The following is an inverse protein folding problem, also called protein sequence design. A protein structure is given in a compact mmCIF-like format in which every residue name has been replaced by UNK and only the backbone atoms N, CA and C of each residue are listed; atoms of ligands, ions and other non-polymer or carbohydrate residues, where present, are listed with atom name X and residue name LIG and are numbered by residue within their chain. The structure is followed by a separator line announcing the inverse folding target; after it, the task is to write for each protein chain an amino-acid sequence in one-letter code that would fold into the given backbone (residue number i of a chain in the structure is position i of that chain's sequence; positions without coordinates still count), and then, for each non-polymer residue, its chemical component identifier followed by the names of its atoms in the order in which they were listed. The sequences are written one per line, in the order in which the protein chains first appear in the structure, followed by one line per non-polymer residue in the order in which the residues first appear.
data_IF_807965198199
#
_entry.id   IF_807965198199
#
_cell.length_a   1.000
_cell.length_b   1.000
_cell.length_c   1.000
_cell.angle_alpha   90.00
_cell.angle_beta   90.00
_cell.angle_gamma   90.00
#
_symmetry.space_group_name_H-M   'P 1'
#
loop_
_entity.id
_entity.type
_entity.pdbx_description
1 polymer ?
#
# COMPACT_ATOMS: atom_id res chain seq x y z
N UNK A 1 -11.79 -5.82 12.20
CA UNK A 1 -12.98 -6.64 11.76
C UNK A 1 -14.36 -5.79 11.58
N UNK A 2 -14.48 -5.24 13.43
CA UNK A 2 -16.12 -4.43 13.17
C UNK A 2 -15.70 -3.21 12.69
N UNK A 3 -14.60 -2.38 12.88
CA UNK A 3 -14.61 -0.71 12.05
C UNK A 3 -14.88 -0.75 10.57
N UNK A 4 -14.46 -2.07 9.47
CA UNK A 4 -14.42 -2.44 8.39
C UNK A 4 -15.80 -2.85 8.17
N UNK A 5 -16.84 -3.47 8.87
CA UNK A 5 -17.69 -3.72 8.53
C UNK A 5 -18.67 -2.84 9.08
N UNK A 6 -18.39 -1.67 9.83
CA UNK A 6 -19.66 -0.74 10.34
C UNK A 6 -19.66 0.38 9.08
N UNK A 7 -18.02 0.40 8.21
CA UNK A 7 -17.94 1.35 7.12
C UNK A 7 -18.81 0.85 5.28
N UNK A 8 -18.51 -0.56 6.21
CA UNK A 8 -19.51 -0.82 4.73
C UNK A 8 -20.80 -0.99 4.50
N UNK A 9 -21.64 -1.39 6.09
CA UNK A 9 -22.75 -1.35 6.04
C UNK A 9 -22.93 0.69 6.35
N UNK A 10 -22.47 1.41 6.63
CA UNK A 10 -22.16 2.72 6.32
C UNK A 10 -22.72 2.94 5.16
N UNK A 11 -21.99 2.92 4.03
CA UNK A 11 -21.35 3.06 2.67
C UNK A 11 -22.90 2.31 2.04
N UNK A 12 -23.11 1.09 2.16
CA UNK A 12 -24.85 0.34 2.11
C UNK A 12 -25.75 1.67 1.79
N UNK A 13 -26.07 2.01 3.90
CA UNK A 13 -26.54 3.24 4.07
C UNK A 13 -26.57 4.29 3.06
N UNK A 14 -25.19 4.78 3.31
CA UNK A 14 -25.24 6.35 2.48
C UNK A 14 -25.32 5.99 1.01
N UNK A 15 -25.72 5.15 -0.06
CA UNK A 15 -25.84 4.98 -1.01
C UNK A 15 -27.01 4.66 -1.20
N UNK A 16 -27.94 4.10 -0.28
CA UNK A 16 -29.52 3.95 -0.21
C UNK A 16 -30.48 5.44 -0.29
N UNK A 17 -29.80 6.12 0.57
CA UNK A 17 -29.85 7.82 1.05
C UNK A 17 -29.75 8.57 0.10
N UNK A 18 -28.58 8.62 -0.39
CA UNK A 18 -28.10 9.70 -1.42
C UNK A 18 -27.89 9.61 -2.94
N UNK A 19 -28.05 7.87 -3.04
CA UNK A 19 -28.26 8.05 -4.23
C UNK A 19 -29.79 7.23 -5.34
N UNK A 20 -30.04 6.21 -4.16
CA UNK A 20 -31.26 5.60 -4.90
C UNK A 20 -32.39 6.78 -4.12
N UNK A 21 -32.39 7.64 -3.27
CA UNK A 21 -33.10 8.42 -3.17
C UNK A 21 -34.17 7.76 -2.02
N UNK A 22 -33.80 6.67 -1.04
CA UNK A 22 -34.69 6.02 0.13
C UNK A 22 -34.55 7.29 1.11
N UNK A 23 -35.46 7.22 1.94
CA UNK A 23 -35.89 8.02 3.21
C UNK A 23 -34.66 7.62 4.07
N UNK A 24 -33.96 8.57 4.93
CA UNK A 24 -33.54 7.89 5.78
C UNK A 24 -34.44 7.40 7.31
N UNK A 25 -34.14 6.24 7.92
CA UNK A 25 -35.32 5.19 8.66
C UNK A 25 -34.25 5.86 10.17
N UNK A 26 -34.30 6.10 11.05
CA UNK A 26 -33.99 6.18 12.43
C UNK A 26 -34.28 5.11 13.06
N UNK A 27 -34.32 4.30 12.74
CA UNK A 27 -33.98 2.69 13.70
C UNK A 27 -33.19 2.82 14.73
N UNK A 28 -33.35 1.94 15.64
CA UNK A 28 -32.27 1.33 17.19
C UNK A 28 -30.79 1.46 16.12
N UNK A 29 -31.09 0.38 15.59
CA UNK A 29 -30.24 0.29 14.29
C UNK A 29 -29.06 0.98 13.59
N UNK A 30 -29.92 1.81 13.01
CA UNK A 30 -29.19 2.62 12.68
C UNK A 30 -28.07 4.10 12.74
N UNK A 31 -29.39 4.21 14.73
CA UNK A 31 -28.69 5.51 15.19
C UNK A 31 -27.23 4.52 15.84
N UNK A 32 -27.30 3.47 16.23
CA UNK A 32 -26.29 2.68 16.69
C UNK A 32 -25.01 3.09 15.94
N UNK A 33 -25.39 2.30 14.53
CA UNK A 33 -24.48 2.63 13.28
C UNK A 33 -23.65 3.84 13.33
N UNK A 34 -24.83 5.06 12.89
CA UNK A 34 -24.12 6.60 13.34
C UNK A 34 -23.57 6.80 14.40
N UNK A 35 -23.78 6.50 15.18
CA UNK A 35 -23.16 6.60 16.56
C UNK A 35 -21.71 6.58 16.84
N UNK A 36 -21.59 5.08 16.41
CA UNK A 36 -20.39 3.99 16.68
C UNK A 36 -19.42 4.75 15.42
N UNK A 37 -19.97 4.89 14.18
CA UNK A 37 -19.20 5.31 12.85
C UNK A 37 -18.91 6.99 12.64
N UNK A 38 -19.25 7.38 13.46
CA UNK A 38 -19.09 8.85 14.16
C UNK A 38 -18.15 9.47 14.40
N UNK A 39 -17.71 8.10 16.20
CA UNK A 39 -16.76 8.18 17.10
C UNK A 39 -15.20 7.81 16.08
N UNK A 40 -15.52 7.29 15.30
CA UNK A 40 -14.27 6.32 14.47
C UNK A 40 -14.11 7.27 13.54
N UNK A 41 -14.47 8.23 12.98
CA UNK A 41 -14.45 9.84 12.04
C UNK A 41 -13.96 10.71 12.80
N UNK A 42 -13.91 10.68 14.18
CA UNK A 42 -13.79 12.29 15.44
C UNK A 42 -14.76 13.22 15.07
N UNK A 43 -15.62 12.34 15.12
CA UNK A 43 -17.28 13.17 15.50
C UNK A 43 -17.38 13.03 17.11
N UNK A 44 -17.88 13.89 18.07
CA UNK A 44 -17.87 13.33 19.23
C UNK A 44 -19.04 13.15 19.66
N UNK A 45 -18.82 11.80 20.99
CA UNK A 45 -20.20 11.03 20.81
C UNK A 45 -21.78 12.30 20.88
N UNK A 46 -21.03 13.41 21.73
CA UNK A 46 -22.26 14.57 22.56
C UNK A 46 -22.89 14.95 21.07
N UNK A 47 -22.19 15.78 19.74
CA UNK A 47 -22.56 15.78 18.61
C UNK A 47 -23.37 14.88 17.57
N UNK A 48 -22.78 13.52 17.66
CA UNK A 48 -24.12 12.25 17.29
C UNK A 48 -24.58 12.27 17.73
N UNK A 49 -25.49 12.27 19.73
CA UNK A 49 -26.24 12.15 19.87
C UNK A 49 -27.26 13.19 19.68
N UNK A 50 -27.15 14.35 19.67
CA UNK A 50 -27.16 15.67 19.18
C UNK A 50 -27.75 15.72 17.87
N UNK A 51 -27.18 15.21 16.83
CA UNK A 51 -27.57 14.78 15.39
C UNK A 51 -28.73 14.44 15.44
N UNK A 52 -28.54 12.91 15.98
CA UNK A 52 -29.53 11.88 15.77
C UNK A 52 -30.95 12.20 16.07
N UNK A 53 -31.03 13.38 17.43
CA UNK A 53 -32.80 13.75 17.78
C UNK A 53 -33.21 14.15 16.59
N UNK A 54 -33.08 14.32 15.05
CA UNK A 54 -33.98 14.81 14.29
C UNK A 54 -33.17 14.28 13.01
N UNK A 55 -35.15 13.69 12.18
CA UNK A 55 -34.24 13.42 10.91
C UNK A 55 -33.18 13.96 9.89
N UNK A 56 -33.40 15.41 9.93
CA UNK A 56 -32.99 16.26 9.28
C UNK A 56 -31.35 16.19 9.50
N UNK A 57 -31.14 16.07 11.18
CA UNK A 57 -29.76 16.48 11.28
C UNK A 57 -29.34 15.00 11.42
N UNK A 58 -29.63 14.12 10.97
CA UNK A 58 -29.32 12.71 11.17
C UNK A 58 -28.97 12.62 9.87
N UNK A 59 -29.28 12.90 8.87
CA UNK A 59 -29.15 12.66 7.45
C UNK A 59 -27.66 13.75 7.22
N UNK A 60 -28.40 14.86 8.02
CA UNK A 60 -26.49 15.73 7.75
C UNK A 60 -25.37 14.96 8.27
N UNK A 61 -25.08 14.25 9.64
CA UNK A 61 -24.37 13.31 10.65
C UNK A 61 -24.09 12.21 9.15
N UNK A 62 -25.25 11.51 8.53
CA UNK A 62 -24.51 10.65 7.71
C UNK A 62 -23.48 11.30 6.36
N UNK A 63 -24.30 12.35 6.37
CA UNK A 63 -23.35 12.94 4.64
C UNK A 63 -21.52 13.24 5.38
N UNK A 64 -21.58 14.07 6.60
CA UNK A 64 -20.20 14.25 7.59
C UNK A 64 -19.70 12.69 7.86
N UNK A 65 -20.37 11.92 8.40
CA UNK A 65 -19.43 10.81 8.52
C UNK A 65 -18.48 10.05 6.99
N UNK A 66 -19.68 9.63 5.95
CA UNK A 66 -19.53 9.38 4.75
C UNK A 66 -18.15 10.52 3.80
N UNK A 67 -18.33 11.88 4.28
CA UNK A 67 -17.38 13.19 3.48
C UNK A 67 -15.72 12.61 4.27
N UNK A 68 -15.65 12.91 5.65
CA UNK A 68 -14.69 12.34 6.14
C UNK A 68 -14.11 11.26 5.86
N UNK A 69 -14.47 9.85 5.59
CA UNK A 69 -14.26 8.99 5.50
C UNK A 69 -13.62 9.19 4.14
N UNK A 70 -14.17 9.29 2.94
CA UNK A 70 -13.55 9.97 1.91
C UNK A 70 -12.45 10.48 1.42
N UNK A 71 -12.77 11.83 2.24
CA UNK A 71 -11.77 12.69 2.06
C UNK A 71 -10.69 12.45 2.95
N UNK A 72 -10.40 11.59 4.04
CA UNK A 72 -9.39 10.64 4.51
C UNK A 72 -8.28 9.41 4.08
N UNK A 73 -9.26 8.68 3.33
CA UNK A 73 -8.98 8.00 2.35
C UNK A 73 -8.22 8.32 1.31
N UNK A 74 -8.50 9.78 0.76
CA UNK A 74 -7.97 10.16 -0.64
C UNK A 74 -6.40 10.77 0.16
N UNK A 75 -6.40 11.73 0.94
CA UNK A 75 -5.63 12.69 1.59
C UNK A 75 -4.37 11.32 2.19
N UNK A 76 -4.89 10.39 2.28
CA UNK A 76 -3.72 9.25 3.32
C UNK A 76 -2.72 8.70 2.31
N UNK A 77 -3.70 8.66 0.78
CA UNK A 77 -3.66 7.81 -0.74
C UNK A 77 -2.75 8.22 -1.28
N UNK A 78 -2.66 9.72 -1.20
CA UNK A 78 -2.27 10.89 -1.86
C UNK A 78 -0.60 10.56 -1.30
N UNK A 79 -0.98 10.84 0.32
CA UNK A 79 0.46 11.12 1.12
C UNK A 79 1.36 10.24 1.17
N UNK A 80 0.86 9.03 1.00
CA UNK A 80 1.46 7.81 0.40
C UNK A 80 2.06 7.50 -0.84
N UNK A 81 1.26 7.60 -1.90
CA UNK A 81 2.30 7.69 -3.25
C UNK A 81 3.38 8.97 -3.10
N UNK A 82 2.96 10.01 -2.81
CA UNK A 82 4.09 11.35 -2.59
C UNK A 82 5.55 10.31 -1.30
N UNK A 83 5.23 10.17 -0.88
CA UNK A 83 5.79 9.23 0.31
C UNK A 83 6.78 7.95 -0.80
N UNK A 84 6.13 7.13 -0.85
CA UNK A 84 6.67 6.12 -1.74
C UNK A 84 7.32 6.65 -3.23
N UNK A 85 7.02 7.76 -3.61
CA UNK A 85 7.74 8.24 -5.02
C UNK A 85 9.08 8.82 -4.64
N UNK A 86 8.98 9.74 -3.38
CA UNK A 86 10.03 10.31 -2.80
C UNK A 86 11.43 8.97 -2.48
N UNK A 87 10.47 8.46 -1.40
CA UNK A 87 11.30 7.46 -1.15
C UNK A 87 12.45 6.12 -2.20
N UNK A 88 11.65 6.38 -3.61
CA UNK A 88 12.36 5.80 -4.51
C UNK A 88 12.97 6.21 -5.71
N UNK A 89 13.48 8.00 -5.14
CA UNK A 89 14.37 8.50 -5.05
C UNK A 89 15.65 8.60 -4.09
N UNK A 90 15.56 8.33 -3.15
CA UNK A 90 15.73 8.37 -1.89
C UNK A 90 15.88 9.26 -0.83
N UNK A 91 14.66 10.36 -0.83
CA UNK A 91 14.24 11.39 -0.34
C UNK A 91 13.55 11.24 0.74
N UNK A 92 14.24 10.56 2.03
CA UNK A 92 13.54 10.01 3.07
C UNK A 92 12.68 11.09 3.75
N UNK A 93 13.83 12.40 3.67
CA UNK A 93 13.55 13.25 4.51
C UNK A 93 11.95 14.35 4.21
N UNK A 94 12.03 14.20 2.59
CA UNK A 94 11.21 14.29 2.04
C UNK A 94 9.83 13.63 2.02
N UNK A 95 10.20 12.49 1.88
CA UNK A 95 8.98 10.84 3.07
C UNK A 95 8.44 11.53 3.54
N UNK A 96 9.08 11.54 4.80
CA UNK A 96 9.22 11.97 6.15
C UNK A 96 7.54 13.06 6.34
N UNK A 97 8.27 14.12 5.68
CA UNK A 97 7.56 15.01 5.65
C UNK A 97 6.00 15.42 5.09
N UNK A 98 5.92 14.40 4.24
CA UNK A 98 4.72 14.08 3.33
C UNK A 98 3.53 13.30 4.61
N UNK A 99 4.31 12.69 5.59
CA UNK A 99 3.74 11.76 6.31
C UNK A 99 2.83 12.57 7.80
N UNK A 100 4.15 13.78 7.90
CA UNK A 100 4.17 14.93 9.21
C UNK A 100 2.46 15.98 8.24
N UNK A 101 2.88 16.31 6.83
CA UNK A 101 1.74 16.83 6.59
C UNK A 101 0.81 16.50 6.49
N UNK A 102 0.37 15.58 6.09
CA UNK A 102 -0.80 14.69 6.65
C UNK A 102 -1.53 14.68 7.76
N UNK A 103 -0.60 14.01 8.88
CA UNK A 103 -0.63 14.13 10.28
C UNK A 103 -1.22 15.45 10.82
N UNK A 104 -0.62 16.58 10.11
CA UNK A 104 -1.16 17.60 10.38
C UNK A 104 -2.41 18.39 10.15
N UNK A 105 -3.20 17.36 9.57
CA UNK A 105 -4.41 17.90 8.95
C UNK A 105 -5.37 16.61 9.05
N UNK A 106 -5.33 15.69 9.61
CA UNK A 106 -6.24 14.74 9.75
C UNK A 106 -6.99 14.37 10.41
N UNK A 107 -7.80 13.76 10.98
CA UNK A 107 -8.70 13.86 11.99
C UNK A 107 -9.24 12.62 12.50
N UNK A 108 -9.47 11.84 11.32
CA UNK A 108 -9.80 10.80 11.69
C UNK A 108 -8.74 9.53 12.17
N UNK A 109 -8.99 8.68 13.38
CA UNK A 109 -7.98 8.63 13.87
C UNK A 109 -7.26 6.65 13.12
N UNK A 110 -7.98 6.41 12.21
CA UNK A 110 -7.53 5.16 11.79
C UNK A 110 -6.69 5.59 10.56
N UNK A 111 -6.86 6.62 10.09
CA UNK A 111 -6.00 7.24 9.03
C UNK A 111 -4.54 8.04 9.21
N UNK A 112 -4.57 8.48 10.18
CA UNK A 112 -3.60 9.15 11.41
C UNK A 112 -2.86 7.87 11.85
N UNK A 113 -3.06 6.71 12.52
CA UNK A 113 -2.52 5.36 12.85
C UNK A 113 -1.95 5.11 11.79
N UNK A 114 -2.19 4.69 10.96
CA UNK A 114 -1.78 4.39 9.15
C UNK A 114 -0.44 5.11 8.64
N UNK A 115 -0.72 6.51 8.84
CA UNK A 115 0.44 7.58 9.03
C UNK A 115 1.72 7.41 9.73
N UNK A 116 1.42 7.29 10.76
CA UNK A 116 2.00 7.23 12.32
C UNK A 116 3.25 5.74 11.64
N UNK A 117 2.31 4.60 11.90
CA UNK A 117 2.72 3.70 11.20
C UNK A 117 4.10 3.99 9.96
N UNK A 118 3.68 4.96 9.27
CA UNK A 118 4.47 4.76 7.64
C UNK A 118 5.81 5.63 8.20
N UNK A 119 5.52 6.33 9.11
CA UNK A 119 6.22 7.45 9.84
C UNK A 119 7.27 6.79 10.22
N UNK A 120 6.70 5.67 11.26
CA UNK A 120 8.00 4.78 12.34
C UNK A 120 8.55 4.12 11.05
N UNK A 121 8.08 3.51 10.00
CA UNK A 121 8.64 2.79 9.35
C UNK A 121 10.31 3.32 8.61
N UNK A 122 9.81 5.27 8.30
CA UNK A 122 10.24 5.88 7.46
C UNK A 122 11.68 6.23 8.48
N UNK A 123 11.24 6.51 9.61
CA UNK A 123 12.58 6.44 10.75
C UNK A 123 13.54 5.84 10.92
N UNK A 124 13.04 4.97 11.15
CA UNK A 124 13.89 3.20 11.23
C UNK A 124 15.01 2.85 9.79
N UNK A 125 14.36 3.53 8.67
CA UNK A 125 14.82 3.29 7.47
C UNK A 125 16.06 4.58 6.99
N UNK A 126 15.67 5.60 7.54
CA UNK A 126 16.69 6.51 8.00
C UNK A 126 17.71 6.20 8.76
N UNK A 127 17.16 5.34 10.34
CA UNK A 127 18.67 4.98 10.83
C UNK A 127 19.35 3.64 10.40
N UNK A 128 18.52 2.59 9.89
CA UNK A 128 19.74 2.13 8.61
C UNK A 128 20.48 2.91 7.80
N UNK A 129 19.68 3.71 6.55
CA UNK A 129 20.75 4.50 5.86
C UNK A 129 21.89 4.81 6.73
N UNK A 130 21.89 5.85 7.81
CA UNK A 130 22.66 6.38 9.05
C UNK A 130 23.46 5.72 9.41
N UNK A 131 23.77 4.17 9.65
CA UNK A 131 24.33 3.34 10.50
C UNK A 131 24.55 2.16 9.93
N UNK A 132 23.97 2.00 8.90
CA UNK A 132 24.20 0.53 8.22
C UNK A 132 23.97 -0.79 9.03
N UNK A 133 23.02 -0.73 9.75
CA UNK A 133 22.83 -1.81 11.27
C UNK A 133 21.33 -1.99 10.44
N UNK A 134 21.00 -3.19 10.41
CA UNK A 134 19.86 -3.66 10.09
C UNK A 134 18.30 -3.57 11.39
N UNK A 135 17.19 -3.50 11.02
CA UNK A 135 16.32 -3.39 11.73
C UNK A 135 15.52 -4.31 11.30
N UNK A 136 15.13 -5.45 12.55
CA UNK A 136 14.23 -6.78 12.43
C UNK A 136 13.02 -5.74 11.82
N UNK A 137 12.61 -5.05 12.25
CA UNK A 137 10.97 -5.16 12.63
C UNK A 137 10.78 -4.39 11.38
N UNK A 138 11.72 -3.46 10.55
CA UNK A 138 11.22 -3.09 9.05
C UNK A 138 11.28 -3.84 8.08
N UNK A 139 10.71 -3.28 6.91
CA UNK A 139 10.50 -4.69 5.38
C UNK A 139 11.96 -4.70 4.73
N UNK A 140 11.81 -6.64 4.21
CA UNK A 140 13.80 -6.05 3.54
C UNK A 140 14.06 -5.47 2.81
N UNK A 141 13.49 -4.96 1.51
CA UNK A 141 13.46 -4.40 0.71
C UNK A 141 13.93 -3.34 0.59
N UNK A 142 12.85 -2.40 1.31
CA UNK A 142 13.10 -1.17 1.76
C UNK A 142 14.43 -0.85 2.57
N UNK A 143 15.03 -2.02 3.46
CA UNK A 143 16.14 -1.90 4.24
C UNK A 143 17.68 -2.15 3.31
N UNK A 144 17.08 -2.69 2.21
CA UNK A 144 18.28 -3.08 0.91
C UNK A 144 18.51 -1.71 0.19
N UNK A 145 16.87 -0.87 -0.21
CA UNK A 145 17.38 -0.05 -0.71
C UNK A 145 17.69 1.26 -0.12
N UNK A 146 17.77 1.46 1.49
CA UNK A 146 18.61 2.27 1.97
C UNK A 146 20.08 2.23 1.89
N UNK A 147 20.32 0.83 2.15
CA UNK A 147 21.81 0.04 2.59
C UNK A 147 22.67 0.43 0.68
N UNK A 148 21.69 0.26 -0.34
CA UNK A 148 22.46 0.74 -1.71
C UNK A 148 22.47 2.30 -1.93
N UNK A 149 21.84 2.94 -1.09
CA UNK A 149 22.09 4.29 -1.14
C UNK A 149 23.45 4.81 -0.38
N UNK A 150 23.44 4.16 1.19
CA UNK A 150 24.30 4.48 1.70
C UNK A 150 25.35 3.85 1.35
N UNK A 151 25.81 3.06 0.25
CA UNK A 151 26.78 2.49 -0.40
C UNK A 151 27.48 3.19 -1.73
N UNK A 152 26.40 4.16 -2.46
CA UNK A 152 26.37 5.19 -3.16
C UNK A 152 27.30 6.51 -2.96
N UNK A 153 27.09 6.87 -1.04
CA UNK A 153 27.48 8.03 -0.67
C UNK A 153 28.76 7.33 -0.27
N UNK A 154 29.22 6.79 -0.26
CA UNK A 154 30.84 5.96 -0.83
C UNK A 154 30.95 5.63 1.05
N UNK A 155 29.98 4.86 1.31
CA UNK A 155 30.16 4.18 2.89
C UNK A 155 30.41 2.76 2.76
N UNK A 156 31.52 1.69 3.03
CA UNK A 156 31.41 0.89 2.81
C UNK A 156 30.45 -0.57 3.35
N UNK A 157 29.81 -1.09 2.69
CA UNK A 157 29.38 -2.04 3.80
C UNK A 157 29.73 -3.60 4.50
N UNK A 158 29.48 -2.88 5.65
CA UNK A 158 29.75 -4.27 6.39
C UNK A 158 28.73 -5.93 6.44
N UNK A 159 29.60 -6.91 6.14
CA UNK A 159 28.96 -8.28 6.01
C UNK A 159 28.56 -8.38 7.02
N UNK A 160 27.54 -8.20 7.83
CA UNK A 160 27.01 -8.74 9.14
C UNK A 160 25.99 -10.15 8.92
N UNK A 161 26.03 -10.77 9.75
CA UNK A 161 25.58 -12.25 9.83
C UNK A 161 24.36 -11.63 9.64
N UNK A 162 23.60 -10.72 10.39
CA UNK A 162 22.34 -10.07 10.05
C UNK A 162 21.99 -9.96 8.40
N UNK A 163 22.79 -9.29 7.96
CA UNK A 163 22.92 -8.87 6.43
C UNK A 163 22.78 -10.22 5.77
N UNK A 164 23.62 -11.48 5.81
CA UNK A 164 23.53 -12.42 5.17
C UNK A 164 22.35 -13.21 5.11
N UNK A 165 21.49 -13.34 6.43
CA UNK A 165 20.20 -13.73 6.57
C UNK A 165 19.12 -13.28 5.75
N UNK A 166 19.22 -11.80 5.81
CA UNK A 166 18.50 -10.76 4.99
C UNK A 166 18.46 -11.15 3.43
N UNK A 167 19.68 -11.28 3.18
CA UNK A 167 20.13 -11.41 1.60
C UNK A 167 19.41 -13.22 1.23
N UNK A 168 19.88 -14.15 2.24
CA UNK A 168 19.30 -15.55 1.70
C UNK A 168 17.84 -15.26 1.70
N UNK A 169 17.15 -14.73 2.82
CA UNK A 169 15.86 -14.99 2.77
C UNK A 169 15.16 -13.78 1.17
N UNK A 170 15.72 -13.05 0.53
CA UNK A 170 15.29 -12.13 -0.36
C UNK A 170 15.70 -12.22 -1.86
N UNK A 171 16.70 -13.23 -1.44
CA UNK A 171 17.47 -13.54 -3.26
C UNK A 171 16.51 -14.22 -3.56
N UNK A 172 16.09 -15.75 -3.13
CA UNK A 172 14.85 -16.09 -3.87
C UNK A 172 13.65 -15.64 -4.21
N UNK A 173 13.59 -14.52 -3.56
CA UNK A 173 12.39 -13.77 -3.90
C UNK A 173 12.42 -13.13 -5.16
N UNK A 174 13.96 -12.94 -5.78
CA UNK A 174 14.41 -12.23 -7.06
C UNK A 174 14.85 -12.99 -7.79
N UNK A 175 14.19 -14.40 -7.72
CA UNK A 175 14.54 -15.18 -8.56
C UNK A 175 15.72 -15.53 -8.27
N UNK A 176 16.93 -15.15 -7.80
CA UNK A 176 18.70 -15.14 -7.72
C UNK A 176 18.56 -16.54 -7.42
N UNK A 177 19.50 -17.77 -7.14
CA UNK A 177 19.80 -18.88 -6.90
C UNK A 177 20.12 -18.80 -5.99
N UNK A 178 20.59 -20.20 -5.02
CA UNK A 178 20.92 -20.25 -3.77
C UNK A 178 22.55 -20.20 -3.60
N UNK A 179 23.18 -21.19 -5.01
CA UNK A 179 24.47 -20.85 -5.45
C UNK A 179 25.24 -19.57 -5.83
N UNK A 180 24.36 -18.93 -6.32
CA UNK A 180 24.58 -17.00 -6.74
C UNK A 180 24.71 -16.60 -5.62
N UNK A 181 23.63 -17.36 -4.89
CA UNK A 181 23.76 -16.13 -3.66
C UNK A 181 24.63 -16.64 -2.55
N UNK A 182 25.33 -17.72 -2.47
CA UNK A 182 26.19 -17.90 -1.51
C UNK A 182 27.69 -17.81 -1.65
N UNK A 183 27.56 -17.45 -3.15
CA UNK A 183 29.36 -17.05 -4.02
C UNK A 183 29.10 -15.60 -3.22
N UNK A 184 27.97 -14.97 -3.66
CA UNK A 184 28.04 -13.42 -3.52
C UNK A 184 28.80 -12.81 -1.80
N UNK A 185 27.99 -13.79 -1.21
CA UNK A 185 28.28 -13.43 0.14
C UNK A 185 29.68 -14.20 0.49
N UNK A 186 30.49 -14.14 0.10
CA UNK A 186 31.92 -14.56 -0.07
C UNK A 186 32.89 -13.29 0.69
N UNK A 187 32.31 -11.90 -0.03
CA UNK A 187 32.86 -10.62 0.00
C UNK A 187 31.58 -9.66 0.00
N UNK A 188 32.04 -8.62 0.50
CA UNK A 188 31.41 -7.34 0.70
C UNK A 188 30.90 -7.03 -0.64
N UNK A 189 31.83 -6.61 -1.76
CA UNK A 189 31.67 -6.47 -3.26
C UNK A 189 30.69 -7.54 -3.24
N UNK A 190 30.65 -8.50 -3.39
CA UNK A 190 29.80 -9.35 -3.76
C UNK A 190 28.44 -9.25 -3.58
N UNK A 191 28.16 -8.79 -2.00
CA UNK A 191 26.66 -8.45 -1.34
C UNK A 191 26.30 -7.25 -1.90
N UNK A 192 27.00 -6.28 -2.06
CA UNK A 192 26.75 -4.93 -2.73
C UNK A 192 25.82 -5.42 -4.10
N UNK A 193 26.60 -6.29 -5.21
CA UNK A 193 26.32 -6.82 -5.73
C UNK A 193 25.04 -7.07 -6.20
N UNK A 194 25.00 -8.12 -5.08
CA UNK A 194 23.85 -8.79 -4.84
C UNK A 194 22.42 -7.81 -4.86
N UNK A 195 22.80 -7.03 -3.77
CA UNK A 195 21.75 -6.01 -3.17
C UNK A 195 21.34 -4.97 -4.69
N UNK A 196 22.21 -4.86 -5.48
CA UNK A 196 21.63 -3.98 -7.06
C UNK A 196 20.87 -5.46 -7.65
N UNK A 197 21.48 -6.30 -7.59
CA UNK A 197 20.61 -7.44 -8.72
C UNK A 197 19.02 -7.63 -8.20
N UNK A 198 19.03 -7.89 -6.91
CA UNK A 198 17.57 -7.83 -5.98
C UNK A 198 17.14 -6.77 -6.63
N UNK A 199 17.31 -5.20 -6.54
CA UNK A 199 16.40 -3.96 -6.50
C UNK A 199 16.35 -4.24 -8.02
N UNK A 200 17.34 -4.09 -8.56
CA UNK A 200 16.84 -4.30 -10.48
C UNK A 200 15.91 -5.23 -10.79
N UNK A 201 15.88 -6.39 -10.60
CA UNK A 201 14.73 -6.99 -10.80
C UNK A 201 13.85 -6.89 -10.32
N UNK A 202 13.56 -6.60 -9.47
CA UNK A 202 12.09 -5.98 -8.57
C UNK A 202 11.45 -4.56 -9.19
N UNK A 203 12.63 -3.55 -9.93
CA UNK A 203 11.96 -2.21 -10.78
C UNK A 203 11.93 -2.76 -12.19
N UNK A 204 12.59 -3.59 -12.93
CA UNK A 204 12.21 -4.33 -14.46
C UNK A 204 10.98 -4.93 -14.23
N UNK A 205 10.74 -5.94 -13.38
CA UNK A 205 9.34 -6.46 -13.17
C UNK A 205 8.04 -5.54 -12.31
N UNK A 206 7.82 -4.76 -11.77
CA UNK A 206 7.04 -3.49 -11.33
C UNK A 206 6.39 -3.23 -12.70
N UNK A 207 8.13 -2.59 -13.24
CA UNK A 207 7.26 -1.68 -14.70
C UNK A 207 6.81 -2.44 -15.93
N UNK A 208 7.19 -3.81 -15.79
CA UNK A 208 6.48 -4.48 -17.24
C UNK A 208 5.26 -5.01 -16.67
N UNK A 209 5.21 -5.47 -15.66
CA UNK A 209 3.47 -5.99 -15.14
C UNK A 209 2.69 -4.80 -15.16
N UNK A 210 3.37 -3.09 -14.46
CA UNK A 210 2.10 -2.11 -14.31
C UNK A 210 1.86 -1.80 -15.79
N UNK A 211 2.91 -2.02 -16.80
CA UNK A 211 2.74 -1.25 -18.58
C UNK A 211 1.51 -2.77 -18.86
N UNK A 212 1.64 -3.57 -18.81
CA UNK A 212 0.84 -4.45 -19.03
C UNK A 212 -0.27 -4.42 -18.72
N UNK A 213 -0.72 -4.14 -17.59
CA UNK A 213 -1.79 -4.22 -16.80
C UNK A 213 -2.06 -2.81 -17.45
N UNK A 214 -1.80 -1.89 -17.80
CA UNK A 214 -2.04 -0.32 -18.87
C UNK A 214 -2.68 -1.08 -20.43
N UNK A 215 -1.90 -1.51 -20.90
CA UNK A 215 -2.05 -2.28 -22.05
C UNK A 215 -3.63 -3.28 -22.26
N UNK A 216 -3.50 -4.24 -21.11
CA UNK A 216 -4.80 -4.85 -20.91
C UNK A 216 -5.95 -3.91 -20.34
N UNK A 217 -6.09 -3.15 -19.79
CA UNK A 217 -7.20 -2.26 -19.53
C UNK A 217 -7.70 -1.60 -20.93
N UNK A 218 -6.85 -0.90 -21.88
CA UNK A 218 -6.87 -0.71 -22.84
C UNK A 218 -7.75 -1.63 -24.37
N UNK A 219 -7.21 -3.00 -24.05
CA UNK A 219 -7.50 -3.90 -24.52
C UNK A 219 -8.66 -4.02 -24.81
N UNK A 220 -9.00 -4.94 -23.04
CA UNK A 220 -10.77 -4.82 -22.22
C UNK A 220 -11.45 -3.96 -22.66
N UNK A 221 -11.39 -2.72 -22.75
CA UNK A 221 -12.19 -1.27 -23.58
C UNK A 221 -12.48 -1.26 -24.61
N UNK A 222 -11.53 -2.06 -25.64
CA UNK A 222 -11.49 -2.36 -26.85
C UNK A 222 -12.73 -3.61 -27.02
N UNK A 223 -12.72 -4.56 -26.23
CA UNK A 223 -13.38 -5.77 -25.93
C UNK A 223 -12.45 -7.22 -26.64
N UNK A 224 -10.63 -6.85 -27.03
CA UNK A 224 -10.03 -7.76 -26.90
C UNK A 224 -10.24 -8.12 -26.39
N UNK A 225 -10.46 -9.26 -25.19
CA UNK A 225 -10.46 -10.65 -24.52
C UNK A 225 -9.01 -11.16 -24.58
N UNK A 226 -9.03 -11.86 -25.95
CA UNK A 226 -7.39 -12.77 -26.49
C UNK A 226 -6.53 -12.10 -26.59
N UNK A 227 -5.95 -10.74 -27.05
CA UNK A 227 -5.66 -9.97 -26.80
C UNK A 227 -4.82 -9.04 -25.05
N UNK A 228 -6.16 -9.04 -24.66
CA UNK A 228 -6.30 -9.16 -22.90
C UNK A 228 -5.11 -10.08 -22.65
N UNK A 229 -5.34 -11.22 -22.78
CA UNK A 229 -4.87 -12.09 -22.31
C UNK A 229 -3.42 -12.89 -22.62
N UNK A 230 -2.98 -12.41 -24.08
CA UNK A 230 -1.61 -12.13 -24.56
C UNK A 230 -0.91 -11.64 -24.03
N UNK A 231 -1.44 -10.31 -23.74
CA UNK A 231 -0.43 -9.67 -22.47
C UNK A 231 -0.04 -10.20 -21.18
N UNK A 232 -0.69 -10.76 -20.67
CA UNK A 232 -0.33 -11.91 -19.67
C UNK A 232 0.47 -12.90 -19.98
N UNK A 233 0.15 -13.48 -21.25
CA UNK A 233 1.20 -15.04 -21.11
C UNK A 233 3.10 -14.19 -21.44
N UNK A 234 2.70 -12.43 -22.36
CA UNK A 234 3.54 -12.36 -22.36
C UNK A 234 4.52 -11.63 -21.64
N UNK A 235 4.00 -11.93 -20.44
CA UNK A 235 4.66 -11.04 -19.18
C UNK A 235 5.58 -12.57 -18.88
N UNK A 236 4.24 -13.69 -18.90
CA UNK A 236 4.68 -14.73 -17.91
C UNK A 236 6.35 -15.02 -18.89
N UNK A 237 6.21 -15.14 -20.34
CA UNK A 237 7.10 -15.19 -20.77
C UNK A 237 9.05 -15.69 -20.86
N UNK A 238 8.59 -13.39 -19.92
CA UNK A 238 10.28 -12.91 -19.81
C UNK A 238 10.11 -12.69 -17.98
N UNK A 239 8.90 -13.04 -17.09
CA UNK A 239 9.51 -12.30 -15.94
C UNK A 239 9.44 -13.49 -14.67
N UNK A 240 10.32 -13.41 -14.20
CA UNK A 240 11.29 -13.94 -13.27
C UNK A 240 10.96 -13.94 -11.77
N UNK A 241 10.78 -12.86 -11.30
CA UNK A 241 10.40 -12.69 -9.86
C UNK A 241 9.06 -13.15 -9.80
N UNK A 242 9.22 -14.13 -8.43
CA UNK A 242 8.18 -14.61 -8.49
C UNK A 242 6.72 -13.72 -8.09
N UNK A 243 6.39 -12.94 -7.28
CA UNK A 243 5.26 -12.05 -7.22
C UNK A 243 4.47 -11.65 -8.59
N UNK A 244 5.47 -10.78 -9.32
CA UNK A 244 4.68 -10.22 -10.72
C UNK A 244 4.62 -11.35 -11.45
N UNK A 245 4.91 -12.98 -11.17
CA UNK A 245 4.76 -13.82 -12.11
C UNK A 245 3.04 -14.17 -11.73
N UNK A 246 3.11 -14.56 -10.23
CA UNK A 246 1.72 -14.71 -9.99
C UNK A 246 0.55 -13.57 -9.81
N UNK A 247 1.02 -12.35 -9.60
CA UNK A 247 -0.17 -11.45 -10.18
C UNK A 247 -0.46 -11.99 -11.90
N UNK A 248 0.72 -12.03 -12.48
CA UNK A 248 0.17 -12.21 -13.73
C UNK A 248 -0.86 -13.32 -14.28
N UNK A 249 -0.72 -14.66 -13.18
CA UNK A 249 -1.18 -15.60 -13.17
C UNK A 249 -2.64 -16.13 -12.75
N UNK A 250 -2.57 -14.63 -11.68
CA UNK A 250 -3.90 -14.14 -11.27
C UNK A 250 -4.93 -13.20 -12.07
N UNK A 251 -4.53 -12.35 -12.65
CA UNK A 251 -4.92 -12.10 -14.19
C UNK A 251 -5.47 -12.78 -15.07
N UNK A 252 -4.71 -13.62 -15.74
CA UNK A 252 -4.75 -15.06 -16.82
C UNK A 252 -6.14 -15.57 -15.73
N UNK A 253 -5.91 -16.01 -14.67
CA UNK A 253 -7.17 -17.09 -14.18
C UNK A 253 -8.25 -16.03 -14.16
N UNK A 254 -8.19 -14.88 -13.61
CA UNK A 254 -9.53 -13.82 -13.78
C UNK A 254 -10.04 -13.73 -15.57
N UNK A 255 -9.49 -13.81 -16.49
CA UNK A 255 -9.91 -13.90 -17.26
C UNK A 255 -11.03 -15.87 -18.22
N UNK A 256 -10.64 -16.52 -17.39
CA UNK A 256 -11.01 -17.68 -18.21
C UNK A 256 -12.13 -17.93 -16.94
N UNK A 257 -12.00 -17.14 -15.54
CA UNK A 257 -13.37 -17.58 -15.48
C UNK A 257 -14.59 -16.81 -16.56
N UNK A 258 -15.89 -17.38 -15.54
CA UNK A 258 -17.29 -16.74 -16.89
C UNK A 258 -17.64 -15.68 -15.90
N UNK A 259 -18.38 -15.25 -16.41
CA UNK A 259 -18.82 -13.69 -15.99
C UNK A 259 -19.67 -14.30 -14.92
N UNK A 260 -19.87 -13.35 -13.74
CA UNK A 260 -20.47 -13.63 -12.42
C UNK A 260 -22.22 -13.85 -13.17
N UNK A 261 -22.60 -14.86 -12.26
CA UNK A 261 -24.35 -15.16 -12.72
C UNK A 261 -25.01 -14.00 -12.29
#
# INVERSE_FOLDING_TARGET
MTEETDWEELRTLAQDVFESGAPLELTDETRALLSRTAQQVAISQQDAEDALRGLSTATTLLREIRQRIRDGSHRLGDALDRAGTRQRKGDLDGAQQAMRDLLAVEVVPLYRKHAEVQLEELTGLMEVRATGRLNPDLPDRPQLAVLAQRIQQGHALELTDDLRVLLRRTTPTAAISEAETEEALKSPEGAETLIGMILSRFQKGERRFLRSMYRMTSLRDAGDLEGTRQQMRDVLAVEVVPIYREMAEEQLRGLDSPPPE
#
